data_IF_833979943535
#
_entry.id   IF_833979943535
#
_cell.length_a   1.000
_cell.length_b   1.000
_cell.length_c   1.000
_cell.angle_alpha   90.00
_cell.angle_beta   90.00
_cell.angle_gamma   90.00
#
_symmetry.space_group_name_H-M   'P 1'
#
loop_
_entity.id
_entity.type
_entity.pdbx_description
1 polymer ?
#
# COMPACT_ATOMS: atom_id res chain seq x y z
N UNK A 1 -12.33 4.58 26.92
CA UNK A 1 -13.65 5.08 26.03
C UNK A 1 -13.27 5.35 24.78
N UNK A 2 -14.28 4.84 23.90
CA UNK A 2 -14.36 5.05 22.89
C UNK A 2 -14.56 6.07 22.04
N UNK A 3 -14.32 6.97 20.75
CA UNK A 3 -14.46 7.90 20.23
C UNK A 3 -14.78 7.70 19.26
N UNK A 4 -15.90 7.92 18.66
CA UNK A 4 -16.70 8.26 17.49
C UNK A 4 -16.16 9.08 16.15
N UNK A 5 -15.84 8.05 15.51
CA UNK A 5 -15.56 9.43 13.95
C UNK A 5 -16.43 9.38 13.03
N UNK A 6 -16.56 11.17 13.49
CA UNK A 6 -17.53 11.80 12.28
C UNK A 6 -17.04 11.84 11.41
N UNK A 7 -17.77 10.78 10.10
CA UNK A 7 -17.83 10.68 8.98
C UNK A 7 -18.51 11.64 7.77
N UNK A 8 -17.78 12.84 7.28
CA UNK A 8 -18.70 13.56 6.43
C UNK A 8 -19.04 13.05 5.47
N UNK A 9 -18.34 12.03 4.70
CA UNK A 9 -18.05 11.87 3.33
C UNK A 9 -17.53 10.71 3.15
N UNK A 10 -18.51 9.24 2.41
CA UNK A 10 -18.12 7.74 2.51
C UNK A 10 -18.14 7.71 0.69
N UNK A 11 -16.49 7.23 0.28
CA UNK A 11 -16.82 6.63 -0.93
C UNK A 11 -15.57 5.65 -1.04
N UNK A 12 -15.39 4.51 -2.01
CA UNK A 12 -14.58 3.78 -2.15
C UNK A 12 -13.70 4.18 -3.23
N UNK A 13 -13.49 5.46 -4.12
CA UNK A 13 -12.30 5.48 -4.91
C UNK A 13 -11.64 6.32 -3.95
N UNK A 14 -10.67 6.14 -4.07
CA UNK A 14 -9.16 7.07 -3.76
C UNK A 14 -8.81 7.87 -4.67
N UNK A 15 -9.37 8.22 -5.63
CA UNK A 15 -9.31 9.48 -6.69
C UNK A 15 -10.54 10.31 -6.28
N UNK A 16 -11.09 10.28 -5.65
CA UNK A 16 -12.46 10.87 -5.43
C UNK A 16 -11.82 11.44 -3.88
N UNK A 17 -11.19 10.25 -3.25
CA UNK A 17 -10.43 10.52 -1.38
C UNK A 17 -10.36 11.84 -1.27
N UNK A 18 -9.13 11.98 -2.29
CA UNK A 18 -7.84 13.16 -2.99
C UNK A 18 -8.59 14.07 -3.20
N UNK A 19 -9.43 14.15 -4.38
CA UNK A 19 -10.10 15.38 -4.37
C UNK A 19 -11.03 16.32 -3.50
N UNK A 20 -11.49 15.26 -2.69
CA UNK A 20 -12.24 16.02 -1.37
C UNK A 20 -11.41 16.26 -0.38
N UNK A 21 -10.28 15.85 -0.26
CA UNK A 21 -9.01 16.26 0.74
C UNK A 21 -8.27 17.66 0.35
N UNK A 22 -7.61 17.70 -0.88
CA UNK A 22 -7.44 19.07 -1.44
C UNK A 22 -8.52 19.42 -1.74
N UNK A 23 -9.35 20.03 -2.25
CA UNK A 23 -10.46 21.18 -1.87
C UNK A 23 -10.95 21.45 -0.57
N UNK A 24 -10.36 20.85 0.42
CA UNK A 24 -10.19 21.50 1.90
C UNK A 24 -11.78 20.44 2.68
N UNK A 25 -12.63 20.02 2.02
CA UNK A 25 -13.99 19.58 2.51
C UNK A 25 -13.64 18.60 3.73
N UNK A 26 -12.55 17.98 3.51
CA UNK A 26 -12.51 16.63 4.53
C UNK A 26 -10.84 16.49 4.73
N UNK A 27 -10.64 15.98 5.99
CA UNK A 27 -9.05 14.70 6.17
C UNK A 27 -9.49 13.97 5.51
N UNK A 28 -8.48 12.85 5.44
CA UNK A 28 -8.64 11.68 5.38
C UNK A 28 -7.65 10.46 5.79
N UNK A 29 -7.59 9.33 6.21
CA UNK A 29 -6.73 8.04 6.80
C UNK A 29 -6.39 7.66 5.19
N UNK A 30 -5.05 7.37 4.76
CA UNK A 30 -5.11 6.89 3.47
C UNK A 30 -3.61 6.09 3.57
N UNK A 31 -3.62 4.98 2.90
CA UNK A 31 -2.16 4.14 2.45
C UNK A 31 -1.07 4.92 2.28
N UNK A 32 0.09 4.98 2.69
CA UNK A 32 1.28 6.14 2.21
C UNK A 32 1.63 6.42 1.32
N UNK A 33 1.20 4.88 -0.21
CA UNK A 33 1.83 4.66 -0.95
C UNK A 33 0.42 5.99 -2.10
N UNK A 34 -0.37 6.00 -1.58
CA UNK A 34 -1.47 6.53 -2.19
C UNK A 34 -1.25 8.01 -2.28
N UNK A 35 -0.66 8.53 -1.82
CA UNK A 35 -0.41 9.94 -1.63
C UNK A 35 1.18 10.56 -1.32
N UNK A 36 2.34 9.69 -1.45
CA UNK A 36 3.76 10.29 -1.31
C UNK A 36 3.91 11.20 -2.18
N UNK A 37 3.76 10.82 -2.98
CA UNK A 37 3.64 12.17 -4.89
C UNK A 37 3.41 13.13 -4.35
N UNK A 38 1.74 13.49 -3.87
CA UNK A 38 1.26 14.78 -3.48
C UNK A 38 1.88 15.31 -2.17
N UNK A 39 2.50 14.46 -1.12
CA UNK A 39 2.89 15.19 0.00
C UNK A 39 4.42 15.07 -0.37
N UNK A 40 5.11 14.60 -1.39
CA UNK A 40 6.58 15.31 -1.54
C UNK A 40 6.78 16.71 -2.88
N UNK A 41 5.28 16.79 -3.26
CA UNK A 41 5.19 18.05 -3.88
C UNK A 41 4.15 19.20 -3.65
N UNK A 42 4.32 18.81 -1.96
CA UNK A 42 3.45 19.69 -0.75
C UNK A 42 1.70 19.98 -1.11
N UNK A 43 1.65 19.40 -1.90
CA UNK A 43 0.27 19.66 -2.07
C UNK A 43 -0.68 18.82 -1.41
N UNK A 44 -0.43 18.08 -0.68
CA UNK A 44 -1.23 17.72 1.05
C UNK A 44 0.41 17.76 1.89
N UNK A 45 -0.66 17.88 3.24
CA UNK A 45 0.10 17.92 4.46
C UNK A 45 -0.46 16.27 5.01
N UNK A 46 0.57 15.95 6.15
CA UNK A 46 0.29 14.63 6.05
C UNK A 46 0.82 14.28 7.85
N UNK A 47 0.39 13.49 8.35
CA UNK A 47 1.01 12.97 9.97
C UNK A 47 0.82 11.76 9.85
N UNK A 48 1.62 10.90 10.82
CA UNK A 48 1.38 9.28 10.91
C UNK A 48 0.56 9.07 12.47
N UNK A 49 -0.40 8.19 11.80
CA UNK A 49 -0.66 7.57 13.35
C UNK A 49 -0.27 7.22 14.15
N UNK A 50 0.25 7.08 15.24
CA UNK A 50 0.94 6.77 16.18
C UNK A 50 0.18 5.94 17.03
N UNK A 51 -1.53 5.98 17.65
CA UNK A 51 -2.42 5.47 18.27
C UNK A 51 -3.76 5.60 17.86
N UNK A 52 -3.73 4.41 17.53
CA UNK A 52 -2.96 2.89 16.89
C UNK A 52 -2.40 3.31 15.76
N UNK A 53 -0.96 2.95 15.92
CA UNK A 53 -0.37 2.72 14.50
C UNK A 53 -0.99 1.17 13.84
N UNK A 54 -1.25 1.68 12.05
CA UNK A 54 -1.91 1.01 11.55
C UNK A 54 -0.83 1.00 10.37
N UNK A 55 -0.51 -0.71 10.39
CA UNK A 55 0.08 -1.69 9.83
C UNK A 55 -0.83 -2.23 8.77
N UNK A 56 -0.63 -2.49 7.00
CA UNK A 56 -1.57 -3.53 6.48
C UNK A 56 0.04 -4.57 6.26
N UNK A 57 -0.28 -5.60 5.32
CA UNK A 57 0.25 -6.41 4.84
C UNK A 57 -0.02 -6.63 3.47
N UNK A 58 1.01 -6.59 2.05
CA UNK A 58 1.08 -6.57 1.09
C UNK A 58 1.48 -7.82 0.31
N UNK A 59 0.39 -8.61 -0.21
CA UNK A 59 1.13 -9.82 -1.09
C UNK A 59 0.76 -9.49 -2.23
N UNK A 60 2.16 -10.47 -2.56
CA UNK A 60 1.77 -10.57 -4.30
C UNK A 60 0.98 -12.44 -4.22
N UNK A 61 0.00 -13.05 -4.79
CA UNK A 61 -0.80 -14.13 -4.74
C UNK A 61 -1.17 -14.75 -6.16
N UNK A 62 -0.74 -16.10 -6.09
CA UNK A 62 -0.82 -16.49 -7.39
C UNK A 62 -1.47 -17.92 -7.13
N UNK A 63 -2.06 -18.37 -8.15
CA UNK A 63 -2.78 -20.14 -7.61
C UNK A 63 -1.58 -21.18 -7.56
N UNK A 64 -1.94 -21.74 -6.31
CA UNK A 64 -0.92 -22.90 -5.74
C UNK A 64 -1.28 -24.31 -6.97
N UNK A 65 -2.11 -24.06 -7.54
CA UNK A 65 -2.48 -25.29 -8.14
C UNK A 65 -2.79 -25.42 -9.69
N UNK A 66 -1.59 -24.24 -10.39
CA UNK A 66 -1.94 -23.82 -11.49
C UNK A 66 -0.80 -23.81 -11.53
N UNK A 67 0.34 -24.43 -12.43
CA UNK A 67 2.00 -23.50 -12.33
C UNK A 67 1.83 -22.55 -13.26
N UNK A 68 2.36 -21.60 -12.71
CA UNK A 68 2.65 -20.24 -13.83
C UNK A 68 3.61 -20.84 -15.12
N UNK A 69 2.82 -20.40 -16.41
CA UNK A 69 3.73 -20.56 -17.90
C UNK A 69 4.57 -19.45 -17.35
N UNK A 70 5.66 -19.53 -18.46
CA UNK A 70 6.63 -18.52 -18.69
C UNK A 70 6.69 -16.96 -18.35
N UNK A 71 5.64 -16.39 -18.91
CA UNK A 71 5.05 -15.40 -19.04
C UNK A 71 4.93 -15.06 -17.92
N UNK A 72 3.56 -15.85 -17.19
CA UNK A 72 3.69 -15.32 -15.42
C UNK A 72 4.68 -15.63 -14.62
N UNK A 73 5.82 -16.52 -14.76
CA UNK A 73 6.52 -16.48 -13.93
C UNK A 73 7.57 -15.37 -14.58
N UNK A 74 8.06 -14.68 -15.46
CA UNK A 74 8.41 -13.20 -15.69
C UNK A 74 7.86 -12.35 -14.66
N UNK A 75 6.52 -12.20 -15.24
CA UNK A 75 5.97 -10.85 -14.67
C UNK A 75 5.46 -11.32 -12.66
N UNK A 76 5.33 -12.57 -12.60
CA UNK A 76 6.27 -12.38 -10.75
C UNK A 76 7.29 -11.74 -10.84
N UNK A 77 8.19 -11.99 -11.23
CA UNK A 77 10.10 -11.67 -11.32
C UNK A 77 10.14 -10.15 -11.03
N UNK A 78 9.59 -9.73 -12.05
CA UNK A 78 9.19 -8.01 -12.20
C UNK A 78 8.38 -7.54 -11.28
N UNK A 79 7.13 -7.87 -10.67
CA UNK A 79 6.66 -7.21 -9.88
C UNK A 79 7.24 -7.49 -8.23
N UNK A 80 8.03 -8.61 -8.01
CA UNK A 80 8.77 -8.70 -7.03
C UNK A 80 10.02 -7.49 -6.94
N UNK A 81 10.70 -7.52 -8.49
CA UNK A 81 11.42 -6.44 -8.56
C UNK A 81 11.21 -4.98 -8.00
N UNK A 82 10.19 -4.65 -8.62
CA UNK A 82 9.56 -3.46 -8.45
C UNK A 82 9.14 -3.06 -7.18
N UNK A 83 8.85 -4.07 -6.50
CA UNK A 83 7.98 -4.13 -4.89
C UNK A 83 9.10 -3.61 -4.13
N UNK A 84 10.69 -4.21 -4.32
CA UNK A 84 11.93 -3.98 -3.96
C UNK A 84 12.23 -3.00 -3.82
N UNK A 85 12.55 -2.13 -5.33
CA UNK A 85 12.96 -1.11 -5.72
C UNK A 85 11.88 0.44 -5.10
N UNK A 86 10.85 -0.32 -4.90
CA UNK A 86 9.81 0.98 -4.23
C UNK A 86 9.81 1.02 -2.51
N UNK A 87 10.23 -0.50 -2.27
CA UNK A 87 10.26 -0.20 -0.65
C UNK A 87 11.70 0.26 -0.35
N UNK A 88 13.06 0.20 -0.98
CA UNK A 88 14.16 0.98 -0.99
C UNK A 88 13.96 2.33 -1.28
N UNK A 89 13.06 2.34 -2.34
CA UNK A 89 12.93 4.05 -2.73
C UNK A 89 11.53 5.10 -1.22
N UNK A 90 11.59 3.99 -0.36
CA UNK A 90 10.54 4.29 0.94
C UNK A 90 9.18 4.89 0.25
N UNK A 91 8.56 4.33 -0.81
CA UNK A 91 7.43 5.00 -1.24
C UNK A 91 6.34 3.43 -0.89
N UNK A 92 6.70 2.10 -0.38
CA UNK A 92 6.57 0.94 -0.08
C UNK A 92 7.24 1.48 1.59
N UNK A 93 6.32 1.52 2.41
CA UNK A 93 6.89 1.26 4.07
C UNK A 93 6.40 0.33 4.90
N UNK A 94 7.38 -0.26 5.40
CA UNK A 94 7.43 -1.15 6.54
C UNK A 94 8.36 -2.10 6.89
N UNK A 95 8.02 -3.27 6.82
CA UNK A 95 8.67 -4.71 6.63
C UNK A 95 8.35 -5.29 5.39
N UNK A 96 9.30 -5.62 4.84
CA UNK A 96 9.80 -6.36 3.71
C UNK A 96 9.97 -8.15 3.85
N UNK A 97 8.82 -8.78 3.84
CA UNK A 97 9.05 -10.17 4.46
C UNK A 97 9.22 -10.99 3.33
N UNK A 98 10.77 -11.07 2.79
CA UNK A 98 10.47 -12.45 1.69
C UNK A 98 10.39 -13.82 2.15
N UNK A 99 9.06 -14.41 1.53
CA UNK A 99 9.36 -15.73 1.60
C UNK A 99 10.70 -16.79 1.62
N UNK A 100 11.77 -16.40 1.96
CA UNK A 100 12.56 -17.42 1.88
C UNK A 100 11.77 -19.01 1.05
N UNK A 101 12.16 -19.44 -0.03
CA UNK A 101 11.74 -20.40 -0.48
C UNK A 101 12.85 -21.54 0.32
N UNK A 102 12.16 -22.30 1.40
CA UNK A 102 12.07 -23.26 2.12
C UNK A 102 12.15 -24.11 1.25
N UNK A 103 13.42 -24.63 1.21
CA UNK A 103 13.49 -26.28 0.68
C UNK A 103 12.23 -27.19 0.20
N UNK A 104 12.76 -27.16 -1.17
CA UNK A 104 12.22 -28.21 -1.87
C UNK A 104 13.56 -29.38 -1.88
N UNK A 105 13.44 -30.10 -0.50
CA UNK A 105 14.25 -31.35 -0.20
C UNK A 105 13.08 -32.38 -0.18
N UNK A 106 12.95 -33.30 -1.21
CA UNK A 106 13.04 -34.48 -1.72
C UNK A 106 12.64 -34.80 -3.27
#
# INVERSE_FOLDING_TARGET
MGRTLNLRVTTESTRLRISYIRSGVTYGVLPWPSFDALWRRGELTAQRLVNPDLVRNIFLAWPRNQPLNAATRVVRQEMMEICHELFEAGIIKGDLAIERADNQKS
#
